data_IF_434788767469
#
_entry.id   IF_434788767469
#
_cell.length_a   1.000
_cell.length_b   1.000
_cell.length_c   1.000
_cell.angle_alpha   90.00
_cell.angle_beta   90.00
_cell.angle_gamma   90.00
#
_symmetry.space_group_name_H-M   'P 1'
#
loop_
_entity.id
_entity.type
_entity.pdbx_description
1 polymer ?
#
# COMPACT_ATOMS: atom_id res chain seq x y z
N UNK A 1 -10.42 -2.22 -4.61
CA UNK A 1 -9.13 -2.00 -3.91
C UNK A 1 -7.77 -2.63 -4.33
N UNK A 2 -7.03 -1.77 -5.17
CA UNK A 2 -5.93 -1.56 -5.54
C UNK A 2 -4.98 -2.39 -5.02
N UNK A 3 -3.54 -2.37 -5.21
CA UNK A 3 -2.49 -3.21 -4.77
C UNK A 3 -1.79 -1.82 -3.66
N UNK A 4 -1.48 -0.77 -3.89
CA UNK A 4 -1.38 0.15 -2.97
C UNK A 4 -2.26 0.48 -1.66
N UNK A 5 -3.27 -0.10 -1.86
CA UNK A 5 -4.19 -0.04 -0.84
C UNK A 5 -3.40 -0.71 0.50
N UNK A 6 -3.28 -1.98 -0.01
CA UNK A 6 -2.17 -2.67 1.77
C UNK A 6 -1.29 -2.23 1.67
N UNK A 7 -0.19 -1.81 0.96
CA UNK A 7 1.07 -1.17 1.77
C UNK A 7 0.34 0.22 2.56
N UNK A 8 -0.74 1.04 2.09
CA UNK A 8 -1.20 1.90 2.96
C UNK A 8 -1.58 1.73 4.36
N UNK A 9 -2.75 0.72 3.85
CA UNK A 9 -3.19 0.14 5.42
C UNK A 9 -2.18 -0.03 6.23
N UNK A 10 -1.12 -0.77 5.78
CA UNK A 10 0.04 -1.43 6.77
C UNK A 10 1.01 0.28 7.38
N UNK A 11 0.90 1.35 6.21
CA UNK A 11 1.21 2.57 6.55
C UNK A 11 0.56 3.38 8.30
N UNK A 12 -0.95 3.21 7.95
CA UNK A 12 -1.45 3.52 8.59
C UNK A 12 -1.56 2.58 10.43
N UNK A 13 -1.41 0.98 9.89
CA UNK A 13 -1.24 0.65 11.52
C UNK A 13 -0.21 1.15 11.79
N UNK A 14 1.17 1.71 11.17
CA UNK A 14 2.33 1.70 11.95
C UNK A 14 1.65 2.85 12.52
N UNK A 15 1.59 3.73 11.51
CA UNK A 15 0.79 5.06 12.69
C UNK A 15 0.26 5.20 13.90
N UNK A 16 -0.51 4.51 13.74
CA UNK A 16 -1.66 3.99 14.89
C UNK A 16 -1.17 3.44 15.95
N UNK A 17 0.04 2.12 15.83
CA UNK A 17 0.91 1.90 17.00
C UNK A 17 1.51 3.19 17.70
N UNK A 18 2.40 3.70 16.97
CA UNK A 18 3.69 4.72 17.03
C UNK A 18 2.59 5.86 17.86
N UNK A 19 1.26 6.00 17.85
CA UNK A 19 1.18 7.45 18.10
C UNK A 19 0.52 7.06 19.32
N UNK A 20 -0.29 6.24 19.50
CA UNK A 20 -0.65 5.70 21.04
C UNK A 20 0.19 4.54 21.36
N UNK A 21 0.97 4.44 22.40
CA UNK A 21 2.08 3.81 22.95
C UNK A 21 1.16 2.77 23.88
N UNK A 22 -0.29 2.69 24.23
CA UNK A 22 -1.22 1.80 24.94
C UNK A 22 -1.71 0.62 24.15
N UNK A 23 -1.80 1.08 22.51
CA UNK A 23 -2.60 0.64 21.96
C UNK A 23 -1.25 -0.77 21.18
N UNK A 24 -1.79 -2.31 21.16
CA UNK A 24 -0.62 -3.23 21.00
C UNK A 24 -1.93 -4.14 20.05
N UNK A 25 -1.28 -4.85 19.10
CA UNK A 25 -1.93 -5.57 18.37
C UNK A 25 -2.01 -7.07 19.09
N UNK A 26 -3.20 -7.61 19.35
CA UNK A 26 -3.75 -8.73 19.74
C UNK A 26 -4.72 -9.63 19.31
N UNK A 27 -5.13 -10.38 19.25
CA UNK A 27 -5.81 -11.57 19.15
C UNK A 27 -7.27 -11.07 18.91
N UNK A 28 -7.76 -10.31 19.79
CA UNK A 28 -9.33 -9.22 19.70
C UNK A 28 -9.13 -8.53 19.01
N UNK A 29 -8.21 -7.46 18.78
CA UNK A 29 -8.30 -6.65 18.14
C UNK A 29 -7.79 -6.12 17.05
N UNK A 30 -7.16 -7.31 16.42
CA UNK A 30 -6.19 -7.51 15.38
C UNK A 30 -7.07 -7.32 14.09
N UNK A 31 -7.92 -7.70 13.91
CA UNK A 31 -9.24 -8.17 12.76
C UNK A 31 -9.72 -6.48 12.67
N UNK A 32 -10.35 -6.07 13.44
CA UNK A 32 -11.09 -4.56 13.71
C UNK A 32 -10.04 -3.64 12.83
N UNK A 33 -8.68 -3.18 13.74
CA UNK A 33 -7.18 -2.76 13.31
C UNK A 33 -7.15 -2.88 11.50
N UNK A 34 -7.10 -4.43 11.57
CA UNK A 34 -6.88 -3.84 10.13
C UNK A 34 -7.84 -3.95 8.92
N UNK A 35 -9.58 -4.11 9.25
CA UNK A 35 -10.42 -4.14 8.43
C UNK A 35 -10.23 -2.48 8.55
N UNK A 36 -10.36 -1.61 9.34
CA UNK A 36 -10.51 -0.33 9.69
C UNK A 36 -9.07 0.57 8.50
N UNK A 37 -8.04 0.02 8.82
CA UNK A 37 -7.36 0.42 8.20
C UNK A 37 -7.18 0.33 6.48
N UNK A 38 -7.84 -0.86 6.24
CA UNK A 38 -7.81 -1.20 4.55
C UNK A 38 -9.19 -0.69 4.03
N UNK A 39 -10.26 -0.55 4.74
CA UNK A 39 -10.97 0.44 4.54
C UNK A 39 -11.06 2.02 4.02
N UNK A 40 -10.39 2.94 5.43
CA UNK A 40 -9.83 3.89 5.18
C UNK A 40 -8.70 4.19 4.05
N UNK A 41 -7.64 3.28 3.82
CA UNK A 41 -6.51 3.37 2.94
C UNK A 41 -7.57 2.91 1.53
N UNK A 42 -8.48 2.16 1.18
CA UNK A 42 -8.69 2.36 0.16
C UNK A 42 -10.03 3.13 0.06
N UNK A 43 -10.84 4.07 0.62
CA UNK A 43 -11.30 4.99 0.33
C UNK A 43 -11.05 6.56 0.08
N UNK A 44 -9.31 6.44 0.59
CA UNK A 44 -8.41 7.64 0.48
C UNK A 44 -7.61 7.64 -0.94
N UNK A 45 -7.56 6.12 -1.35
CA UNK A 45 -6.15 6.15 -2.21
C UNK A 45 -6.90 5.45 -3.84
N UNK A 46 -8.30 4.84 -3.46
CA UNK A 46 -8.75 4.14 -4.23
C UNK A 46 -9.53 4.98 -5.10
N UNK A 47 -9.38 5.36 -6.45
CA UNK A 47 -10.42 5.68 -7.28
C UNK A 47 -11.83 5.54 -7.27
N UNK A 48 -12.23 4.58 -6.96
CA UNK A 48 -13.57 3.66 -7.17
C UNK A 48 -13.54 3.02 -5.75
N UNK A 49 -13.78 3.94 -4.47
CA UNK A 49 -14.05 3.50 -3.14
C UNK A 49 -15.57 3.04 -3.18
N UNK A 50 -16.02 2.09 -2.36
CA UNK A 50 -17.09 1.57 -1.76
C UNK A 50 -17.68 2.33 -0.55
N UNK A 51 -18.88 2.32 -0.31
CA UNK A 51 -19.59 2.96 0.65
C UNK A 51 -19.42 1.32 2.11
N UNK A 52 -20.17 2.27 2.90
CA UNK A 52 -19.80 1.62 4.48
C UNK A 52 -20.70 0.32 4.20
N UNK A 53 -22.22 0.83 3.40
CA UNK A 53 -23.33 -0.48 3.27
C UNK A 53 -22.43 -1.42 2.21
N UNK A 54 -21.42 -1.08 1.46
CA UNK A 54 -20.83 -2.54 0.94
C UNK A 54 -19.79 -3.33 1.41
N UNK A 55 -19.11 -2.50 2.60
CA UNK A 55 -18.25 -3.06 3.34
C UNK A 55 -18.82 -4.35 4.59
N UNK A 56 -19.74 -4.08 5.07
CA UNK A 56 -21.06 -4.65 5.85
C UNK A 56 -21.48 -5.57 4.81
N UNK A 57 -21.84 -5.82 3.84
CA UNK A 57 -22.06 -6.92 2.91
C UNK A 57 -21.18 -8.22 2.90
N UNK A 58 -19.54 -7.63 2.63
CA UNK A 58 -18.24 -8.31 2.52
C UNK A 58 -17.87 -9.27 3.76
N UNK A 59 -18.14 -8.37 4.99
CA UNK A 59 -17.85 -8.40 6.59
C UNK A 59 -19.50 -8.50 7.16
N UNK A 60 -19.90 -9.55 7.25
CA UNK A 60 -21.40 -9.50 7.80
C UNK A 60 -21.08 -9.17 9.73
N UNK A 61 -20.28 -9.55 9.65
CA UNK A 61 -19.30 -9.80 11.14
C UNK A 61 -19.53 -8.39 12.19
N UNK A 62 -19.57 -7.22 11.14
CA UNK A 62 -19.79 -5.81 11.47
C UNK A 62 -21.00 -5.36 10.91
N UNK A 63 -21.69 -4.40 11.15
CA UNK A 63 -22.78 -3.79 10.80
C UNK A 63 -22.32 -2.43 10.75
N UNK A 64 -22.95 -1.60 8.97
CA UNK A 64 -23.30 -0.56 9.01
C UNK A 64 -22.84 0.54 10.34
N UNK A 65 -22.96 0.72 11.35
CA UNK A 65 -23.07 1.52 12.59
C UNK A 65 -21.92 1.02 13.05
N UNK A 66 -21.49 0.16 13.21
CA UNK A 66 -20.20 -0.44 14.01
C UNK A 66 -18.96 0.64 12.74
N UNK A 67 -19.09 -0.20 11.46
CA UNK A 67 -17.90 0.24 10.33
C UNK A 67 -17.86 1.77 10.74
N UNK A 68 -18.83 2.81 10.73
CA UNK A 68 -18.85 4.08 10.96
C UNK A 68 -18.25 4.34 11.77
N UNK A 69 -18.67 3.87 12.94
CA UNK A 69 -17.87 4.01 14.73
C UNK A 69 -16.14 4.01 14.83
N UNK A 70 -15.60 2.80 14.04
CA UNK A 70 -14.85 2.23 14.22
C UNK A 70 -13.93 3.42 13.27
N UNK A 71 -14.36 3.68 12.25
CA UNK A 71 -13.60 4.76 11.10
C UNK A 71 -13.52 5.76 12.14
N UNK A 72 -14.55 6.27 12.46
CA UNK A 72 -13.90 7.59 13.14
C UNK A 72 -13.56 7.53 14.37
N UNK A 73 -13.27 6.60 15.59
CA UNK A 73 -12.40 6.41 16.59
C UNK A 73 -10.89 6.40 15.77
N UNK A 74 -10.65 5.70 14.60
CA UNK A 74 -9.23 5.38 14.22
C UNK A 74 -8.69 6.15 13.64
N UNK A 75 -9.36 7.52 12.56
CA UNK A 75 -9.13 8.67 12.35
C UNK A 75 -8.63 9.64 13.43
N UNK A 76 -9.94 10.09 14.70
CA UNK A 76 -8.98 10.16 15.72
C UNK A 76 -7.47 9.95 16.57
N UNK A 77 -7.15 8.26 16.41
CA UNK A 77 -6.25 7.56 16.69
C UNK A 77 -5.08 7.64 16.21
N UNK A 78 -5.19 8.20 14.93
CA UNK A 78 -4.04 8.55 13.68
C UNK A 78 -3.91 10.32 13.85
N UNK A 79 -4.84 10.83 14.20
CA UNK A 79 -4.72 12.57 14.34
C UNK A 79 -5.02 12.83 13.33
N UNK A 80 -6.10 11.99 12.30
CA UNK A 80 -6.13 12.50 11.34
C UNK A 80 -5.09 12.86 9.97
N UNK A 81 -3.99 12.31 10.65
CA UNK A 81 -2.57 11.85 9.15
C UNK A 81 -2.91 10.82 8.03
N UNK A 82 -3.63 11.49 6.77
CA UNK A 82 -3.92 10.33 6.36
C UNK A 82 -2.71 10.12 5.27
N UNK A 83 -1.96 11.81 4.99
CA UNK A 83 -1.35 11.56 3.80
C UNK A 83 0.05 10.69 3.85
N UNK A 84 0.00 10.51 2.70
CA UNK A 84 1.15 9.41 2.61
C UNK A 84 1.82 9.86 1.58
N UNK A 85 3.31 10.60 2.32
CA UNK A 85 4.58 10.65 1.06
C UNK A 85 5.24 9.63 0.40
N UNK A 86 5.89 9.99 -0.64
CA UNK A 86 5.92 8.95 -1.62
C UNK A 86 7.47 8.11 -1.26
N UNK A 87 8.22 9.18 -0.10
CA UNK A 87 9.27 7.74 0.42
C UNK A 87 8.87 7.26 1.51
N UNK A 88 7.71 7.43 2.01
CA UNK A 88 6.81 6.48 3.56
C UNK A 88 6.55 5.18 2.34
N UNK A 89 5.76 5.55 1.56
CA UNK A 89 5.32 4.41 0.93
C UNK A 89 6.31 3.48 0.37
N UNK A 90 7.46 3.82 -0.10
CA UNK A 90 8.46 3.12 -0.97
C UNK A 90 9.41 2.77 0.31
N UNK A 91 9.85 3.19 1.63
CA UNK A 91 10.07 2.55 2.40
C UNK A 91 9.17 1.15 3.02
N UNK A 92 8.30 1.26 3.21
CA UNK A 92 7.18 -0.02 3.62
C UNK A 92 7.07 -0.92 2.45
N UNK A 93 7.03 -0.59 1.13
CA UNK A 93 7.27 -1.37 -0.10
C UNK A 93 8.52 -2.19 0.48
N UNK A 94 9.43 -1.43 0.24
CA UNK A 94 10.93 -2.00 0.46
C UNK A 94 11.24 -3.11 1.72
N UNK A 95 10.71 -2.51 3.04
CA UNK A 95 10.36 -3.55 3.94
C UNK A 95 9.85 -4.77 3.54
N UNK A 96 8.20 -5.04 3.34
CA UNK A 96 7.31 -5.75 2.96
C UNK A 96 7.87 -6.74 1.92
N UNK A 97 8.63 -6.12 1.01
CA UNK A 97 9.83 -6.53 -0.07
C UNK A 97 10.78 -7.67 0.01
N UNK A 98 11.62 -6.88 1.52
CA UNK A 98 12.51 -7.71 2.18
C UNK A 98 12.01 -9.34 3.00
N UNK A 99 10.66 -9.33 3.51
CA UNK A 99 9.87 -9.79 4.45
C UNK A 99 9.82 -11.06 3.62
N UNK A 100 9.14 -10.35 2.30
CA UNK A 100 8.42 -11.61 1.08
C UNK A 100 9.61 -12.46 0.46
N UNK A 101 10.97 -11.72 0.43
CA UNK A 101 12.44 -12.47 0.13
C UNK A 101 13.01 -13.34 0.56
N UNK A 102 12.95 -13.09 2.23
CA UNK A 102 12.94 -13.96 3.68
C UNK A 102 12.11 -15.25 3.08
N UNK A 103 10.77 -15.45 2.98
CA UNK A 103 9.89 -16.09 3.04
C UNK A 103 9.70 -17.03 1.68
N UNK A 104 10.61 -17.00 0.59
CA UNK A 104 10.81 -17.28 -0.78
C UNK A 104 9.57 -16.87 -1.61
N UNK A 105 8.14 -15.82 -0.90
CA UNK A 105 6.96 -15.97 -1.42
C UNK A 105 7.07 -14.85 -2.74
N UNK A 106 8.45 -14.47 -3.19
CA UNK A 106 8.88 -13.15 -3.92
C UNK A 106 8.83 -13.65 -5.50
N UNK A 107 7.71 -13.03 -6.09
CA UNK A 107 8.30 -13.48 -7.53
C UNK A 107 9.25 -12.49 -8.34
N UNK A 108 10.02 -13.55 -9.08
CA UNK A 108 11.22 -12.66 -9.44
C UNK A 108 11.18 -11.37 -10.23
N UNK A 109 11.70 -10.61 -9.49
CA UNK A 109 11.73 -9.23 -10.47
C UNK A 109 12.18 -9.61 -12.02
N UNK A 110 11.72 -9.86 -12.89
CA UNK A 110 12.24 -9.94 -13.95
C UNK A 110 12.54 -8.36 -14.26
N UNK A 111 13.54 -8.22 -14.71
CA UNK A 111 14.45 -6.75 -15.49
C UNK A 111 13.62 -6.64 -16.60
N UNK A 112 12.49 -5.28 -16.73
CA UNK A 112 11.87 -5.21 -18.38
C UNK A 112 12.65 -5.55 -19.51
N UNK A 113 12.40 -6.39 -20.63
CA UNK A 113 13.06 -6.71 -21.21
C UNK A 113 12.91 -5.27 -22.29
N UNK A 114 14.38 -5.41 -22.40
CA UNK A 114 14.52 -4.10 -23.69
C UNK A 114 13.81 -4.07 -24.68
N UNK A 115 13.07 -4.66 -25.31
CA UNK A 115 11.90 -4.58 -26.01
C UNK A 115 11.04 -3.84 -25.68
N UNK A 116 10.37 -4.26 -24.45
CA UNK A 116 9.40 -3.44 -23.25
C UNK A 116 9.71 -1.65 -22.66
N UNK A 117 11.08 -1.79 -22.58
CA UNK A 117 11.42 -0.56 -22.23
C UNK A 117 11.76 0.45 -23.49
N UNK A 118 12.14 -0.23 -24.99
CA UNK A 118 11.99 0.71 -26.13
C UNK A 118 10.51 1.10 -26.13
N UNK A 119 9.61 -0.17 -25.96
CA UNK A 119 8.30 -0.01 -26.32
C UNK A 119 7.61 1.21 -25.46
N UNK A 120 7.64 1.22 -24.33
CA UNK A 120 7.10 2.12 -23.24
C UNK A 120 7.43 3.47 -23.68
N UNK A 121 8.92 3.31 -24.00
CA UNK A 121 10.02 4.78 -24.19
C UNK A 121 9.10 5.65 -25.54
N UNK A 122 8.37 5.24 -26.18
CA UNK A 122 7.66 5.92 -27.60
C UNK A 122 6.83 6.94 -27.46
N UNK A 123 6.35 6.77 -25.73
CA UNK A 123 5.51 8.15 -25.76
C UNK A 123 6.53 9.34 -25.03
N UNK A 124 7.41 8.89 -24.70
CA UNK A 124 8.22 10.19 -23.95
C UNK A 124 8.94 11.05 -24.43
N UNK A 125 9.56 12.28 -23.75
CA UNK A 125 9.98 13.18 -24.49
C UNK A 125 11.84 13.23 -25.04
N UNK A 126 11.97 11.65 -24.28
CA UNK A 126 13.37 11.31 -24.56
C UNK A 126 13.53 9.58 -25.02
N UNK A 127 13.80 9.51 -26.45
CA UNK A 127 14.32 8.29 -27.27
C UNK A 127 15.41 7.97 -27.21
N UNK A 128 15.78 7.02 -26.07
CA UNK A 128 16.95 6.49 -25.98
C UNK A 128 17.41 5.38 -27.02
N UNK A 129 18.27 5.24 -27.70
CA UNK A 129 18.23 3.94 -28.55
C UNK A 129 19.04 2.66 -28.06
N UNK A 130 18.65 1.21 -28.61
CA UNK A 130 18.89 0.05 -28.12
C UNK A 130 20.41 0.21 -27.61
N UNK A 131 21.19 0.68 -28.40
CA UNK A 131 22.72 0.88 -28.13
C UNK A 131 23.50 1.68 -27.14
N UNK A 132 21.95 2.44 -26.65
CA UNK A 132 22.46 4.03 -26.06
C UNK A 132 21.78 3.31 -24.46
N UNK A 133 21.12 2.21 -24.42
CA UNK A 133 20.40 1.70 -23.10
C UNK A 133 21.56 0.66 -22.86
N UNK A 134 21.98 -0.41 -23.42
CA UNK A 134 23.29 -1.13 -23.38
C UNK A 134 24.65 -0.46 -22.76
N UNK A 135 24.68 0.67 -23.43
CA UNK A 135 25.83 1.65 -23.03
C UNK A 135 25.58 1.98 -21.47
N UNK A 136 23.98 2.33 -20.92
CA UNK A 136 24.40 2.84 -19.77
C UNK A 136 24.46 1.44 -18.96
N UNK A 137 23.60 0.73 -19.09
CA UNK A 137 23.80 -0.41 -18.28
C UNK A 137 25.69 -1.44 -17.57
N UNK A 138 26.15 -0.93 -18.58
CA UNK A 138 27.74 -1.48 -18.85
C UNK A 138 28.16 -0.04 -18.36
N UNK A 139 28.00 0.95 -18.05
CA UNK A 139 28.30 2.24 -17.31
C UNK A 139 28.65 2.07 -15.52
N UNK A 140 27.79 1.20 -15.00
CA UNK A 140 27.32 0.98 -13.76
C UNK A 140 28.37 0.06 -13.33
N UNK A 141 29.39 0.23 -12.95
CA UNK A 141 30.81 0.20 -12.51
C UNK A 141 32.03 0.64 -12.57
#
# INVERSE_FOLDING_TARGET
MEREVAIISMIYINRLLNYNQGIEINCLNWQKILFTALVMASKIWDDESFENNNFAKVLPQFSTVQINEMEKVFLKLIEYHLYVNSGEYAKQYFILRTYADKKQRSYALKQLDISTVLKLQRGGQQQLSKQQYLNTQNKSF
#
